data_IF_840584705900
#
_entry.id   IF_840584705900
#
_cell.length_a   1.000
_cell.length_b   1.000
_cell.length_c   1.000
_cell.angle_alpha   90.00
_cell.angle_beta   90.00
_cell.angle_gamma   90.00
#
_symmetry.space_group_name_H-M   'P 1'
#
loop_
_entity.id
_entity.type
_entity.pdbx_description
1 polymer ?
#
# COMPACT_ATOMS: atom_id res chain seq x y z
N UNK A 1 -17.26 5.77 14.23
CA UNK A 1 -16.21 5.19 13.48
C UNK A 1 -16.99 3.75 13.27
N UNK A 2 -16.36 2.93 12.56
CA UNK A 2 -16.98 1.11 12.54
C UNK A 2 -16.13 0.88 13.55
N UNK A 3 -16.78 -0.19 14.06
CA UNK A 3 -16.35 -0.95 15.62
C UNK A 3 -15.12 -1.64 15.13
N UNK A 4 -15.01 -2.19 13.42
CA UNK A 4 -13.77 -3.00 13.16
C UNK A 4 -12.08 -2.26 13.03
N UNK A 5 -12.45 -0.83 13.21
CA UNK A 5 -10.75 0.02 12.78
C UNK A 5 -10.74 0.53 13.95
N UNK A 6 -9.31 0.41 14.52
CA UNK A 6 -8.99 0.84 15.98
C UNK A 6 -7.79 2.21 14.99
N UNK A 7 -7.66 2.86 15.40
CA UNK A 7 -7.28 4.48 14.94
C UNK A 7 -6.21 5.08 15.84
N UNK A 8 -5.11 5.32 15.55
CA UNK A 8 -3.79 5.70 16.31
C UNK A 8 -3.63 7.28 15.59
N UNK A 9 -3.61 8.08 16.34
CA UNK A 9 -2.94 9.32 15.54
C UNK A 9 -1.80 9.97 16.41
N UNK A 10 -0.51 9.91 15.80
CA UNK A 10 0.53 10.26 16.43
C UNK A 10 1.60 11.49 15.20
N UNK A 11 1.80 13.16 15.57
CA UNK A 11 2.78 13.42 14.80
C UNK A 11 2.66 13.66 13.57
N UNK A 12 1.69 13.59 13.00
CA UNK A 12 0.97 13.37 11.59
C UNK A 12 1.36 12.01 10.97
N UNK A 13 1.88 10.95 11.61
CA UNK A 13 1.15 9.85 11.62
C UNK A 13 0.04 9.24 11.64
N UNK A 14 -0.72 8.56 10.79
CA UNK A 14 -2.06 7.47 11.02
C UNK A 14 -1.36 6.44 11.33
N UNK A 15 -2.44 5.49 12.18
CA UNK A 15 -2.12 3.70 11.97
C UNK A 15 -3.60 3.80 12.74
N UNK A 16 -3.98 2.63 11.11
CA UNK A 16 -5.20 2.12 10.92
C UNK A 16 -5.03 0.98 10.82
N UNK A 17 -5.81 0.17 12.06
CA UNK A 17 -5.28 -1.17 12.64
C UNK A 17 -6.90 -1.66 12.35
N UNK A 18 -7.12 -2.79 11.64
CA UNK A 18 -7.99 -3.45 11.34
C UNK A 18 -8.45 -4.80 12.45
N UNK A 19 -9.30 -4.65 13.23
CA UNK A 19 -9.89 -5.37 14.07
C UNK A 19 -11.28 -6.00 14.06
N UNK A 20 -10.95 -6.94 13.27
CA UNK A 20 -12.68 -8.24 12.91
C UNK A 20 -12.04 -9.47 13.56
N UNK A 21 -12.30 -9.85 14.78
CA UNK A 21 -11.85 -11.46 15.18
C UNK A 21 -12.86 -12.20 14.86
N UNK A 22 -12.79 -13.45 14.81
CA UNK A 22 -11.38 -14.50 15.35
C UNK A 22 -10.27 -14.13 14.17
N UNK A 23 -10.71 -14.12 12.67
CA UNK A 23 -9.90 -14.40 11.71
C UNK A 23 -8.94 -13.15 11.25
N UNK A 24 -10.14 -12.28 11.43
CA UNK A 24 -9.68 -10.54 10.84
C UNK A 24 -10.27 -10.76 8.99
N UNK A 25 -11.23 -11.22 8.63
CA UNK A 25 -11.70 -10.87 7.41
C UNK A 25 -12.43 -9.31 7.05
N UNK A 26 -11.84 -9.29 6.03
CA UNK A 26 -12.40 -7.99 5.73
C UNK A 26 -14.00 -8.48 5.49
N UNK A 27 -15.00 -7.43 5.77
CA UNK A 27 -16.32 -6.86 5.74
C UNK A 27 -17.14 -5.80 5.13
N UNK A 28 -18.23 -5.94 5.11
CA UNK A 28 -19.15 -4.70 4.17
C UNK A 28 -18.76 -3.31 5.20
N UNK A 29 -18.53 -3.62 6.80
CA UNK A 29 -18.67 -2.62 7.45
C UNK A 29 -17.00 -2.33 7.67
N UNK A 30 -15.84 -3.28 7.02
CA UNK A 30 -14.56 -2.79 7.20
C UNK A 30 -14.68 -1.54 5.71
N UNK A 31 -15.62 -2.11 4.58
CA UNK A 31 -14.79 -1.02 3.18
C UNK A 31 -15.70 0.33 3.83
N UNK A 32 -17.21 0.81 4.38
CA UNK A 32 -17.15 1.74 5.41
C UNK A 32 -16.62 2.32 5.87
N UNK A 33 -15.93 1.83 6.93
CA UNK A 33 -15.03 2.23 8.22
C UNK A 33 -13.71 2.85 7.42
N UNK A 34 -13.32 1.78 6.50
CA UNK A 34 -11.75 2.72 5.55
C UNK A 34 -12.62 3.70 4.48
N UNK A 35 -13.57 3.76 4.47
CA UNK A 35 -14.19 5.35 3.52
C UNK A 35 -14.56 6.25 4.55
N UNK A 36 -15.18 6.27 5.61
CA UNK A 36 -15.39 7.31 6.22
C UNK A 36 -13.71 7.78 6.75
N UNK A 37 -12.80 7.09 6.81
CA UNK A 37 -10.99 7.86 7.73
C UNK A 37 -10.55 8.65 6.57
N UNK A 38 -10.92 8.18 5.18
CA UNK A 38 -10.50 8.79 4.00
C UNK A 38 -10.61 10.39 3.85
N UNK A 39 -11.45 11.41 4.15
CA UNK A 39 -11.18 12.23 4.63
C UNK A 39 -10.32 13.25 5.66
N UNK A 40 -10.64 12.51 6.50
CA UNK A 40 -9.44 12.91 8.25
C UNK A 40 -8.01 12.60 6.93
N UNK A 41 -7.59 11.51 6.31
CA UNK A 41 -6.57 11.49 5.72
C UNK A 41 -5.86 11.99 4.71
N UNK A 42 -6.44 12.69 4.37
CA UNK A 42 -6.39 14.00 3.16
C UNK A 42 -6.10 14.85 3.97
N UNK A 43 -6.32 15.53 5.00
CA UNK A 43 -6.31 16.86 5.94
C UNK A 43 -4.96 16.78 6.05
N UNK A 44 -4.09 18.78 5.87
CA UNK A 44 -2.43 18.59 5.65
C UNK A 44 -1.67 18.26 6.47
N UNK A 45 -2.50 18.03 7.93
CA UNK A 45 -1.29 17.75 9.04
C UNK A 45 -0.91 16.15 8.98
N UNK A 46 -2.31 14.97 8.19
CA UNK A 46 -1.77 14.12 8.18
C UNK A 46 -0.25 13.92 6.98
N UNK A 47 0.71 13.19 6.97
CA UNK A 47 1.53 13.30 6.51
C UNK A 47 2.05 11.23 5.79
N UNK A 48 1.93 10.49 6.67
CA UNK A 48 1.46 9.40 6.54
C UNK A 48 0.50 8.30 6.92
N UNK A 49 0.15 7.21 6.36
CA UNK A 49 -0.97 6.13 7.12
C UNK A 49 -0.46 5.21 6.84
N UNK A 50 -0.24 4.03 7.77
CA UNK A 50 -0.15 2.58 8.15
C UNK A 50 -1.69 1.87 8.19
N UNK A 51 -1.67 1.35 7.49
CA UNK A 51 -2.59 0.25 7.60
C UNK A 51 -1.76 -1.14 8.14
N UNK A 52 -2.81 -1.47 9.09
CA UNK A 52 -1.85 -3.07 9.93
C UNK A 52 -3.12 -3.72 10.33
N UNK A 53 -2.75 -5.20 11.22
CA UNK A 53 -3.99 -5.55 12.05
C UNK A 53 -3.67 -5.76 13.17
N UNK A 54 -4.58 -5.08 14.03
CA UNK A 54 -4.77 -5.21 15.58
C UNK A 54 -4.65 -5.93 16.32
N UNK A 55 -4.47 -7.51 15.82
CA UNK A 55 -3.62 -8.48 17.00
C UNK A 55 -3.00 -8.96 16.36
N UNK A 56 -2.25 -9.70 16.94
CA UNK A 56 -0.31 -10.09 16.91
C UNK A 56 -1.06 -11.45 15.92
N UNK A 57 -0.26 -11.82 14.72
CA UNK A 57 -0.08 -12.77 14.04
C UNK A 57 -1.90 -12.57 13.03
N UNK A 58 -2.58 -11.68 12.91
CA UNK A 58 -3.70 -11.37 12.03
C UNK A 58 -3.34 -9.81 11.75
N UNK A 59 -3.34 -10.04 10.01
CA UNK A 59 -3.40 -8.75 9.29
C UNK A 59 -4.83 -9.05 8.87
N UNK A 60 -5.44 -8.25 7.42
CA UNK A 60 -6.19 -8.37 6.81
C UNK A 60 -6.60 -9.87 5.99
N UNK A 61 -7.33 -11.29 6.36
CA UNK A 61 -6.59 -12.47 6.19
C UNK A 61 -7.19 -12.27 4.62
N UNK A 62 -8.78 -12.43 4.53
CA UNK A 62 -9.24 -12.41 3.07
C UNK A 62 -10.89 -11.43 3.43
N UNK A 63 -11.46 -10.89 2.32
CA UNK A 63 -12.78 -10.68 2.32
C UNK A 63 -13.50 -11.75 2.73
N UNK A 64 -14.52 -11.75 3.83
CA UNK A 64 -15.29 -12.19 3.71
C UNK A 64 -15.81 -13.38 2.84
N UNK A 65 -16.05 -14.54 3.09
CA UNK A 65 -16.33 -15.55 1.94
C UNK A 65 -17.80 -15.62 2.27
N UNK A 66 -18.26 -15.93 3.04
CA UNK A 66 -20.06 -15.92 3.55
C UNK A 66 -20.15 -14.64 3.12
N UNK A 67 -20.30 -13.30 3.32
CA UNK A 67 -20.71 -11.98 2.42
C UNK A 67 -20.84 -12.26 1.00
N UNK A 68 -19.64 -12.90 0.45
CA UNK A 68 -19.75 -13.17 -0.83
C UNK A 68 -21.08 -14.33 -1.36
N UNK A 69 -20.93 -15.43 -0.50
CA UNK A 69 -22.02 -16.72 -0.51
C UNK A 69 -23.23 -15.69 -0.39
N UNK A 70 -23.57 -14.80 0.79
CA UNK A 70 -25.06 -14.17 0.89
C UNK A 70 -25.42 -13.37 -0.62
N UNK A 71 -24.84 -12.81 -1.19
CA UNK A 71 -24.87 -11.81 -1.93
C UNK A 71 -24.75 -12.68 -3.66
N UNK A 72 -24.07 -14.06 -3.35
CA UNK A 72 -24.36 -15.08 -5.01
C UNK A 72 -25.41 -15.50 -4.80
N UNK A 73 -26.46 -15.85 -3.72
CA UNK A 73 -27.53 -16.82 -3.65
C UNK A 73 -28.77 -16.64 -3.60
N UNK A 74 -29.09 -14.40 -3.80
CA UNK A 74 -29.63 -13.81 -4.82
C UNK A 74 -28.94 -12.97 -6.06
N UNK A 75 -29.34 -14.33 -7.33
CA UNK A 75 -28.43 -13.66 -8.95
C UNK A 75 -29.05 -12.60 -9.41
N UNK A 76 -30.45 -12.70 -8.98
CA UNK A 76 -30.95 -11.51 -9.70
C UNK A 76 -30.70 -10.04 -8.99
N UNK A 77 -30.52 -10.03 -7.50
CA UNK A 77 -30.21 -8.72 -7.04
C UNK A 77 -28.54 -8.35 -7.20
N UNK A 78 -28.04 -9.21 -7.33
CA UNK A 78 -26.70 -9.65 -7.48
C UNK A 78 -26.16 -9.02 -8.89
N UNK A 79 -26.77 -9.23 -10.33
CA UNK A 79 -26.32 -9.25 -11.73
C UNK A 79 -27.33 -7.19 -11.19
N UNK A 80 -28.44 -6.89 -10.62
CA UNK A 80 -28.60 -6.11 -11.31
C UNK A 80 -27.79 -4.65 -10.41
N UNK A 81 -27.34 -5.13 -9.35
CA UNK A 81 -26.13 -4.01 -8.50
C UNK A 81 -24.71 -4.65 -8.67
N UNK A 82 -24.82 -5.42 -9.54
CA UNK A 82 -23.00 -5.93 -9.97
C UNK A 82 -22.03 -4.74 -10.23
N UNK A 83 -22.33 -4.10 -11.40
CA UNK A 83 -21.52 -2.92 -11.50
C UNK A 83 -21.56 -2.07 -10.69
N UNK A 84 -22.36 -1.93 -9.70
CA UNK A 84 -21.84 -0.70 -8.68
C UNK A 84 -21.35 -1.09 -7.48
N UNK A 85 -21.38 -2.41 -7.25
CA UNK A 85 -20.75 -3.12 -6.41
C UNK A 85 -19.59 -3.64 -6.06
N UNK A 86 -18.99 -3.84 -7.73
CA UNK A 86 -17.56 -3.96 -8.13
C UNK A 86 -16.97 -2.73 -7.94
N UNK A 87 -17.84 -1.58 -8.99
CA UNK A 87 -16.93 -0.56 -9.24
C UNK A 87 -16.51 0.75 -7.85
N UNK A 88 -18.08 -0.07 -6.53
CA UNK A 88 -17.46 0.66 -5.58
C UNK A 88 -16.18 0.15 -5.02
N UNK A 89 -16.10 -1.35 -4.68
CA UNK A 89 -14.88 -1.95 -4.90
C UNK A 89 -13.75 -1.57 -5.12
N UNK A 90 -13.47 -1.21 -6.80
CA UNK A 90 -12.46 -0.30 -6.90
C UNK A 90 -12.31 1.10 -6.48
N UNK A 91 -13.06 1.34 -6.49
CA UNK A 91 -12.86 3.23 -6.11
C UNK A 91 -12.91 3.11 -4.77
N UNK A 92 -13.15 2.55 -3.86
CA UNK A 92 -13.05 2.28 -2.53
C UNK A 92 -10.99 1.90 -2.41
N UNK A 93 -10.68 0.89 -3.31
CA UNK A 93 -9.27 0.83 -3.30
C UNK A 93 -8.40 1.69 -3.81
N UNK A 94 -8.80 1.98 -5.29
CA UNK A 94 -7.90 3.05 -5.67
C UNK A 94 -7.97 4.38 -4.89
N UNK A 95 -8.56 4.77 -4.45
CA UNK A 95 -8.47 5.99 -3.21
C UNK A 95 -7.53 5.61 -2.21
N UNK A 96 -6.91 4.83 -1.99
CA UNK A 96 -5.89 4.57 -1.26
C UNK A 96 -4.69 4.80 -2.48
N UNK A 97 -4.32 4.44 -3.70
CA UNK A 97 -3.28 4.77 -4.56
C UNK A 97 -3.81 6.06 -5.09
N UNK A 98 -4.63 6.58 -5.20
CA UNK A 98 -4.94 8.18 -5.26
C UNK A 98 -4.35 8.94 -4.30
N UNK A 99 -4.65 8.74 -2.89
CA UNK A 99 -4.07 9.70 -1.57
C UNK A 99 -2.67 10.16 -1.84
N UNK A 100 -3.21 11.21 -1.40
CA UNK A 100 -1.84 12.60 -1.82
C UNK A 100 -0.61 12.05 -0.96
N UNK A 101 -0.70 11.24 0.08
CA UNK A 101 0.25 10.54 1.49
C UNK A 101 0.38 9.21 0.91
N UNK A 102 2.19 9.43 1.23
CA UNK A 102 2.68 8.00 1.17
C UNK A 102 1.51 6.85 2.51
N UNK A 103 1.05 5.45 1.65
CA UNK A 103 0.61 4.55 2.68
C UNK A 103 1.55 2.87 2.70
N UNK A 104 1.60 2.86 3.81
CA UNK A 104 2.03 1.65 4.13
C UNK A 104 1.22 0.19 4.83
N UNK A 105 1.01 -0.48 4.02
CA UNK A 105 0.64 -1.70 4.51
C UNK A 105 1.84 -2.51 5.27
N UNK A 106 1.45 -2.26 6.78
CA UNK A 106 2.40 -3.63 7.74
C UNK A 106 1.20 -4.61 7.63
N UNK A 107 1.71 -5.84 6.97
CA UNK A 107 1.42 -6.61 7.14
C UNK A 107 1.54 -8.24 8.17
N UNK A 108 1.25 -7.88 9.13
CA UNK A 108 1.15 -9.00 10.27
C UNK A 108 0.96 -10.19 10.51
N UNK A 109 0.15 -10.63 9.42
CA UNK A 109 0.13 -12.12 9.26
C UNK A 109 -0.25 -12.70 8.08
N UNK A 110 -1.39 -13.93 7.55
CA UNK A 110 -1.44 -13.85 6.75
C UNK A 110 -2.52 -13.25 6.05
N UNK A 111 -2.36 -13.28 4.49
CA UNK A 111 -3.24 -12.16 3.45
C UNK A 111 -3.79 -12.80 2.38
N UNK A 112 -4.98 -12.77 1.98
CA UNK A 112 -5.36 -13.21 0.36
C UNK A 112 -6.52 -12.35 -0.18
N UNK A 113 -6.51 -12.84 -1.68
CA UNK A 113 -7.71 -11.81 -2.08
C UNK A 113 -8.14 -10.24 -1.33
N UNK A 114 -9.30 -10.31 -1.41
CA UNK A 114 -9.01 -8.91 -0.95
C UNK A 114 -8.24 -8.26 -0.07
N UNK A 115 -7.78 -8.67 0.96
CA UNK A 115 -6.56 -8.48 1.93
C UNK A 115 -5.39 -7.78 1.17
N UNK A 116 -4.91 -9.12 0.08
CA UNK A 116 -3.83 -8.76 -0.54
C UNK A 116 -3.90 -7.25 -1.61
N UNK A 117 -5.30 -7.65 -2.29
CA UNK A 117 -5.91 -5.92 -3.22
C UNK A 117 -5.64 -5.07 -2.66
N UNK A 118 -5.86 -4.48 -1.32
CA UNK A 118 -6.27 -3.57 -0.53
C UNK A 118 -4.17 -3.14 -0.30
N UNK A 119 -3.43 -4.18 0.19
CA UNK A 119 -2.28 -4.35 -0.13
C UNK A 119 -1.57 -3.69 -0.82
N UNK A 120 -1.71 -4.52 -2.31
CA UNK A 120 -1.59 -4.10 -3.31
C UNK A 120 -1.42 -2.52 -3.74
N UNK A 121 -2.61 -1.62 -3.18
CA UNK A 121 -2.98 -0.58 -3.48
C UNK A 121 -2.00 0.54 -2.15
N UNK A 122 -1.65 -0.02 -1.16
CA UNK A 122 -0.93 0.87 -0.17
C UNK A 122 0.14 0.91 -1.30
N UNK A 123 1.27 1.88 -0.74
CA UNK A 123 2.22 2.09 -1.79
C UNK A 123 3.78 1.41 -1.20
N UNK A 124 4.20 0.77 0.08
CA UNK A 124 4.67 0.40 0.46
C UNK A 124 4.57 -0.48 1.25
N UNK A 125 4.46 -2.02 1.43
CA UNK A 125 4.05 -3.13 1.52
C UNK A 125 5.67 -4.14 2.31
N UNK A 126 5.56 -3.71 4.02
CA UNK A 126 5.99 -4.57 4.45
C UNK A 126 5.65 -5.83 5.44
N UNK A 127 6.42 -6.77 4.87
CA UNK A 127 5.63 -8.04 5.58
C UNK A 127 5.90 -8.59 7.12
N UNK A 128 5.85 -9.32 7.89
CA UNK A 128 6.11 -9.85 8.96
C UNK A 128 6.75 -10.78 8.55
N UNK A 129 8.30 -11.58 9.22
CA UNK A 129 8.63 -12.77 9.02
C UNK A 129 7.82 -13.84 9.79
N UNK A 130 7.80 -14.82 9.77
CA UNK A 130 6.87 -16.37 10.41
C UNK A 130 6.15 -17.00 9.76
N UNK A 131 5.78 -17.96 9.66
CA UNK A 131 5.08 -19.17 9.05
C UNK A 131 3.60 -18.07 8.39
N UNK A 132 3.61 -17.14 7.57
CA UNK A 132 2.37 -16.13 6.67
C UNK A 132 2.50 -16.46 5.58
N UNK A 133 1.68 -16.31 4.84
CA UNK A 133 1.40 -16.17 3.40
C UNK A 133 0.27 -15.22 2.83
N UNK A 134 0.69 -15.42 1.78
CA UNK A 134 -0.02 -14.21 0.99
C UNK A 134 -0.31 -15.20 -0.40
N UNK A 135 -1.31 -14.69 -1.02
CA UNK A 135 -1.89 -15.27 -2.16
C UNK A 135 -3.04 -14.39 -2.91
N UNK A 136 -3.04 -15.05 -3.89
CA UNK A 136 -4.74 -15.07 -4.29
C UNK A 136 -5.35 -16.61 -4.84
N UNK A 137 -6.50 -16.94 -3.87
CA UNK A 137 -7.45 -18.35 -3.91
C UNK A 137 -8.58 -18.38 -4.99
N UNK A 138 -8.68 -17.07 -5.52
CA UNK A 138 -9.89 -16.89 -5.86
C UNK A 138 -10.45 -17.76 -7.32
N UNK A 139 -9.09 -18.26 -7.95
CA UNK A 139 -9.77 -19.31 -9.41
C UNK A 139 -10.00 -20.50 -8.39
N UNK A 140 -9.42 -21.06 -7.49
CA UNK A 140 -9.50 -22.45 -6.90
C UNK A 140 -11.76 -22.09 -6.23
N UNK A 141 -12.07 -20.95 -5.85
CA UNK A 141 -13.49 -20.90 -5.57
C UNK A 141 -14.23 -20.28 -6.53
N UNK A 142 -13.65 -20.47 -7.80
CA UNK A 142 -14.44 -20.26 -9.40
C UNK A 142 -14.67 -18.44 -9.01
N UNK A 143 -14.04 -17.61 -8.68
CA UNK A 143 -14.59 -16.20 -9.07
C UNK A 143 -13.13 -15.66 -9.34
N UNK A 144 -12.71 -14.05 -9.65
CA UNK A 144 -11.79 -13.31 -9.95
C UNK A 144 -11.60 -12.69 -8.48
N UNK A 145 -10.38 -12.50 -9.00
CA UNK A 145 -10.11 -11.11 -7.59
C UNK A 145 -10.72 -9.57 -8.18
N UNK A 146 -11.32 -8.58 -7.25
CA UNK A 146 -11.87 -7.37 -7.52
C UNK A 146 -10.47 -6.39 -8.27
N UNK A 147 -9.24 -6.82 -8.25
CA UNK A 147 -8.25 -5.70 -8.60
C UNK A 147 -7.56 -6.17 -8.75
N UNK A 148 -7.18 -7.69 -7.46
CA UNK A 148 -5.32 -8.23 -7.28
C UNK A 148 -5.01 -8.68 -9.23
N UNK A 149 -5.78 -9.05 -10.06
CA UNK A 149 -5.07 -9.38 -11.76
C UNK A 149 -4.76 -7.66 -11.72
N UNK A 150 -5.23 -6.88 -12.29
CA UNK A 150 -4.71 -5.90 -13.21
C UNK A 150 -3.42 -5.52 -11.98
N UNK A 151 -3.30 -5.40 -10.75
CA UNK A 151 -2.25 -4.90 -9.53
C UNK A 151 -1.47 -5.43 -9.91
N UNK A 152 -1.44 -6.99 -9.47
CA UNK A 152 -0.61 -7.92 -9.72
C UNK A 152 0.24 -8.28 -10.78
N UNK A 153 -0.43 -7.56 -12.22
CA UNK A 153 0.81 -7.71 -13.12
C UNK A 153 1.41 -6.62 -13.59
N UNK A 154 1.04 -5.35 -12.96
CA UNK A 154 2.01 -4.19 -12.76
C UNK A 154 2.96 -4.31 -11.48
N UNK A 155 3.10 -5.31 -10.61
CA UNK A 155 4.12 -5.76 -9.54
C UNK A 155 5.28 -6.64 -9.90
N UNK A 156 4.52 -7.79 -10.34
CA UNK A 156 5.64 -9.10 -11.16
C UNK A 156 5.44 -9.27 -12.38
N UNK A 157 4.91 -8.71 -13.10
CA UNK A 157 4.59 -8.83 -14.62
C UNK A 157 3.63 -9.52 -15.23
N UNK A 158 3.08 -9.69 -16.21
CA UNK A 158 2.25 -10.23 -16.73
C UNK A 158 2.48 -12.13 -16.65
N UNK A 159 3.37 -12.83 -17.18
CA UNK A 159 3.74 -13.75 -17.36
C UNK A 159 3.75 -14.62 -15.49
N UNK A 160 4.50 -14.03 -14.55
CA UNK A 160 4.38 -14.44 -13.07
C UNK A 160 2.74 -14.31 -12.72
N UNK A 161 2.35 -13.10 -12.91
CA UNK A 161 0.74 -12.58 -12.16
C UNK A 161 0.26 -13.64 -12.89
N UNK A 162 -0.04 -14.50 -14.22
CA UNK A 162 -0.86 -15.43 -14.54
C UNK A 162 -0.85 -16.81 -14.39
N UNK A 163 0.79 -17.30 -13.93
CA UNK A 163 0.97 -18.02 -12.98
C UNK A 163 0.32 -18.34 -11.24
N UNK A 164 0.58 -17.14 -11.06
CA UNK A 164 -0.09 -16.74 -9.95
C UNK A 164 -1.39 -16.95 -9.34
N UNK A 165 -1.86 -16.37 -10.40
CA UNK A 165 -3.48 -16.22 -10.41
C UNK A 165 -4.51 -17.72 -11.33
N UNK A 166 -3.87 -18.28 -11.76
CA UNK A 166 -4.39 -19.42 -12.25
C UNK A 166 -4.73 -20.54 -12.16
N UNK A 167 -3.07 -20.66 -11.08
CA UNK A 167 -2.78 -21.81 -9.55
C UNK A 167 -3.24 -21.27 -8.65
N UNK A 168 -3.88 -20.28 -8.78
CA UNK A 168 -4.87 -20.06 -7.08
C UNK A 168 -3.50 -19.86 -5.80
N UNK A 169 -2.07 -19.52 -6.14
CA UNK A 169 -1.01 -19.72 -5.30
C UNK A 169 -0.74 -18.78 -3.90
N UNK A 170 -0.39 -19.31 -2.79
CA UNK A 170 0.02 -18.85 -1.93
C UNK A 170 1.67 -18.81 -1.77
N UNK A 171 2.22 -17.76 -1.66
CA UNK A 171 3.42 -17.97 -1.31
C UNK A 171 3.92 -17.29 -0.05
N UNK A 172 5.13 -17.73 1.01
CA UNK A 172 5.75 -17.28 2.35
C UNK A 172 5.84 -15.85 1.78
N UNK A 173 6.31 -15.29 2.92
CA UNK A 173 7.10 -13.78 3.03
C UNK A 173 8.41 -13.73 2.22
N UNK A 174 8.87 -14.48 2.24
CA UNK A 174 10.07 -14.98 1.31
C UNK A 174 10.15 -14.98 -0.15
N UNK A 175 8.94 -15.84 -0.53
CA UNK A 175 8.38 -15.69 -1.95
C UNK A 175 7.65 -15.02 -2.38
N UNK A 176 7.04 -13.79 -1.26
CA UNK A 176 6.69 -12.60 -2.04
C UNK A 176 7.54 -10.95 -2.23
N UNK A 177 8.76 -11.46 -1.45
CA UNK A 177 10.14 -10.34 -1.49
C UNK A 177 10.52 -10.86 -2.96
N UNK A 178 10.66 -12.24 -2.77
CA UNK A 178 11.50 -12.51 -4.90
C UNK A 178 10.77 -11.95 -5.73
N UNK A 179 9.30 -12.31 -5.26
CA UNK A 179 8.59 -12.03 -7.13
C UNK A 179 8.78 -10.32 -6.88
N UNK A 180 8.75 -9.70 -5.80
CA UNK A 180 8.60 -8.61 -5.69
C UNK A 180 6.76 -7.71 -5.61
N UNK A 181 5.90 -8.69 -4.84
CA UNK A 181 4.71 -8.62 -3.81
C UNK A 181 5.10 -7.42 -2.84
N UNK A 182 6.13 -8.17 -2.50
CA UNK A 182 6.05 -6.79 -0.89
C UNK A 182 7.42 -6.27 -1.28
N UNK A 183 8.01 -5.15 -0.21
CA UNK A 183 8.75 -4.42 -0.63
C UNK A 183 10.22 -4.84 0.61
N UNK A 184 9.72 -5.54 1.44
CA UNK A 184 10.55 -5.55 2.99
C UNK A 184 9.76 -6.54 3.51
N UNK A 185 10.69 -7.44 4.26
CA UNK A 185 10.58 -8.35 5.71
C UNK A 185 10.81 -7.84 6.65
N UNK A 186 10.17 -7.79 7.89
CA UNK A 186 10.62 -7.65 9.31
C UNK A 186 10.24 -8.51 10.45
N UNK A 187 10.61 -8.41 11.54
CA UNK A 187 10.57 -9.23 12.33
C UNK A 187 9.39 -8.88 12.97
N UNK A 188 8.97 -7.65 13.16
CA UNK A 188 7.97 -6.57 13.42
C UNK A 188 7.68 -5.47 12.44
N UNK A 189 6.49 -5.75 11.27
CA UNK A 189 6.17 -4.97 10.53
C UNK A 189 5.50 -3.92 10.47
N UNK A 190 4.44 -3.73 11.57
CA UNK A 190 4.20 -2.62 12.38
C UNK A 190 5.46 -1.63 12.99
N UNK A 191 6.48 -2.11 14.03
CA UNK A 191 7.47 -1.38 14.20
C UNK A 191 8.02 -0.58 13.14
N UNK A 192 8.43 -1.58 12.30
CA UNK A 192 9.60 -0.85 10.88
C UNK A 192 8.51 -0.34 10.12
N UNK A 193 7.03 -0.49 10.30
CA UNK A 193 6.61 0.78 9.12
C UNK A 193 6.38 2.12 9.79
N UNK A 194 5.83 2.15 11.75
CA UNK A 194 6.53 3.25 12.08
C UNK A 194 7.91 4.00 12.04
N UNK A 195 8.80 3.36 11.59
CA UNK A 195 10.49 3.83 11.92
C UNK A 195 10.23 4.32 10.12
N UNK A 196 10.15 3.87 9.38
CA UNK A 196 9.69 4.07 7.88
C UNK A 196 8.93 5.26 7.32
N UNK A 197 7.66 5.50 8.43
CA UNK A 197 7.02 6.76 8.25
C UNK A 197 7.18 7.75 8.90
N UNK A 198 8.15 7.77 9.92
CA UNK A 198 9.43 8.60 11.11
C UNK A 198 10.00 8.88 9.66
N UNK A 199 10.73 8.48 9.22
CA UNK A 199 11.72 9.07 8.08
C UNK A 199 10.88 10.10 6.83
N UNK A 200 9.47 8.97 6.61
CA UNK A 200 8.82 9.75 5.29
C UNK A 200 8.39 10.80 5.73
N UNK A 201 8.03 11.35 7.15
CA UNK A 201 7.41 12.06 7.67
C UNK A 201 8.70 13.61 7.75
N UNK A 202 9.82 13.15 7.60
CA UNK A 202 10.75 14.41 8.03
C UNK A 202 10.70 14.64 6.18
N UNK A 203 10.98 14.20 5.13
CA UNK A 203 10.49 14.77 4.15
C UNK A 203 9.83 15.78 3.46
N UNK A 204 9.83 16.83 2.24
CA UNK A 204 8.92 17.30 1.97
C UNK A 204 7.77 16.54 1.39
N UNK A 205 6.56 17.08 2.26
CA UNK A 205 5.34 16.54 1.92
C UNK A 205 4.78 16.79 0.37
N UNK A 206 5.22 18.08 -0.48
CA UNK A 206 5.15 17.96 -2.14
C UNK A 206 5.86 17.12 -2.47
N UNK A 207 7.21 17.04 -2.11
CA UNK A 207 8.46 16.50 -2.91
C UNK A 207 7.31 14.59 -3.13
N UNK A 208 7.20 13.96 -1.62
CA UNK A 208 6.52 12.55 -1.59
C UNK A 208 4.91 12.92 -2.77
N UNK A 209 4.38 13.51 -2.12
CA UNK A 209 2.98 13.85 -2.98
C UNK A 209 3.78 13.86 -4.65
N UNK A 210 4.51 14.52 -5.00
CA UNK A 210 4.75 14.99 -6.16
C UNK A 210 5.56 13.07 -6.94
N UNK A 211 6.02 12.59 -6.16
CA UNK A 211 6.76 11.60 -6.57
C UNK A 211 5.85 9.88 -6.84
N UNK A 212 4.62 10.47 -5.50
CA UNK A 212 3.61 9.22 -5.69
C UNK A 212 2.57 9.49 -7.03
N UNK A 213 2.12 10.87 -7.22
CA UNK A 213 1.23 11.49 -8.56
C UNK A 213 1.97 10.99 -10.16
N UNK A 214 3.28 11.05 -9.70
CA UNK A 214 4.00 10.89 -11.23
C UNK A 214 3.93 8.96 -11.23
N UNK A 215 4.47 8.38 -10.39
CA UNK A 215 4.09 7.23 -10.44
C UNK A 215 2.70 6.47 -10.83
N UNK A 216 1.95 6.90 -9.81
CA UNK A 216 0.54 6.42 -9.97
C UNK A 216 -0.27 6.99 -11.03
N UNK A 217 0.19 8.50 -11.58
CA UNK A 217 -0.76 8.51 -12.84
C UNK A 217 0.08 8.59 -13.87
N UNK A 218 1.38 8.27 -14.12
CA UNK A 218 2.14 8.47 -15.36
C UNK A 218 2.10 6.63 -15.92
N UNK A 219 2.76 5.84 -14.68
CA UNK A 219 2.71 4.34 -15.28
C UNK A 219 1.61 3.20 -16.40
N UNK A 220 0.51 4.04 -16.24
CA UNK A 220 -0.16 3.11 -17.20
C UNK A 220 -0.43 3.89 -18.30
N UNK A 221 0.23 5.27 -18.50
CA UNK A 221 0.04 6.25 -20.19
C UNK A 221 1.21 6.24 -20.91
N UNK A 222 1.07 6.35 -22.13
CA UNK A 222 1.89 6.29 -23.20
C UNK A 222 3.49 7.17 -22.82
N UNK A 223 4.44 6.51 -22.77
CA UNK A 223 5.99 7.37 -22.01
C UNK A 223 5.97 8.83 -22.19
N UNK A 224 5.19 9.25 -23.23
CA UNK A 224 5.73 10.53 -23.58
C UNK A 224 4.54 11.45 -22.83
N UNK A 225 2.99 10.88 -22.88
CA UNK A 225 2.46 11.39 -21.73
C UNK A 225 2.90 11.11 -19.95
N UNK A 226 3.08 10.17 -19.21
CA UNK A 226 3.71 10.00 -18.34
C UNK A 226 4.93 10.97 -18.24
N UNK A 227 6.03 11.40 -18.84
CA UNK A 227 6.62 12.31 -18.98
C UNK A 227 6.29 13.25 -18.80
N UNK A 228 5.31 14.21 -19.40
CA UNK A 228 4.32 15.71 -18.93
C UNK A 228 4.04 15.41 -17.46
N UNK A 229 3.10 14.10 -17.33
CA UNK A 229 2.73 13.99 -15.83
C UNK A 229 4.21 14.74 -14.49
N UNK A 230 4.99 13.47 -15.22
CA UNK A 230 6.57 13.99 -14.69
C UNK A 230 7.18 15.37 -14.59
N UNK A 231 6.90 15.90 -15.31
CA UNK A 231 7.30 17.06 -15.90
C UNK A 231 6.48 18.28 -14.80
N UNK A 232 5.24 18.10 -14.72
CA UNK A 232 4.02 18.90 -14.13
C UNK A 232 4.39 18.70 -12.32
N UNK A 233 4.47 17.37 -11.97
CA UNK A 233 5.01 17.14 -10.54
C UNK A 233 5.84 18.09 -10.22
N UNK A 234 7.32 17.76 -11.10
CA UNK A 234 8.42 18.28 -10.58
C UNK A 234 8.34 19.81 -10.63
N UNK A 235 7.60 20.47 -11.53
CA UNK A 235 7.57 22.03 -11.30
C UNK A 235 6.51 22.53 -10.26
N UNK A 236 6.25 21.65 -9.79
CA UNK A 236 5.49 22.08 -8.28
C UNK A 236 6.84 21.53 -7.18
N UNK A 237 7.24 21.32 -7.20
CA UNK A 237 8.30 20.93 -6.45
C UNK A 237 9.62 21.90 -6.57
N UNK A 238 10.20 22.10 -7.20
CA UNK A 238 11.04 22.80 -7.43
C UNK A 238 11.23 24.36 -7.11
N UNK A 239 9.88 24.72 -7.22
CA UNK A 239 9.76 26.04 -7.29
C UNK A 239 9.25 26.83 -5.79
N UNK A 240 9.28 25.83 -4.65
CA UNK A 240 9.09 25.55 -3.03
C UNK A 240 10.39 25.83 -2.49
N UNK A 241 10.02 26.87 -1.07
CA UNK A 241 11.02 27.20 -0.36
C UNK A 241 12.14 26.46 0.16
N UNK A 242 11.06 25.45 0.29
CA UNK A 242 11.70 24.06 1.07
C UNK A 242 13.12 23.48 0.13
N UNK A 243 12.58 23.02 -0.97
CA UNK A 243 13.44 22.58 -1.84
C UNK A 243 14.52 23.59 -2.34
N UNK A 244 14.44 24.91 -2.45
CA UNK A 244 15.57 25.49 -2.14
C UNK A 244 16.26 25.39 -1.46
N UNK A 245 15.77 25.26 -0.15
CA UNK A 245 16.67 25.64 1.18
C UNK A 245 17.30 24.17 1.11
N UNK A 246 17.07 23.04 1.18
CA UNK A 246 17.51 21.71 0.70
C UNK A 246 18.67 21.43 -0.04
N UNK A 247 18.18 22.33 -1.69
CA UNK A 247 19.27 22.12 -2.32
C UNK A 247 20.67 22.90 -2.06
N UNK A 248 20.33 24.05 -1.08
CA UNK A 248 21.57 25.03 -0.98
C UNK A 248 22.03 24.11 0.58
N UNK A 249 21.64 23.74 1.28
CA UNK A 249 22.33 22.79 2.19
C UNK A 249 23.03 21.72 1.71
N UNK A 250 23.37 21.10 0.78
CA UNK A 250 23.18 20.01 -0.34
C UNK A 250 24.74 20.78 -0.72
N UNK A 251 24.70 22.07 -1.50
CA UNK A 251 25.79 22.46 -1.72
C UNK A 251 26.72 22.94 -1.44
N UNK A 252 26.29 23.83 -0.44
CA UNK A 252 27.15 24.40 1.12
C UNK A 252 27.63 23.67 1.75
N UNK A 253 27.56 22.20 1.80
CA UNK A 253 28.34 20.91 2.09
C UNK A 253 29.88 20.72 1.28
N UNK A 254 30.88 20.68 1.79
CA UNK A 254 32.02 20.38 1.18
C UNK A 254 32.01 19.10 0.32
N UNK A 255 32.47 18.88 -0.96
CA UNK A 255 32.43 18.49 -1.96
C UNK A 255 32.45 16.67 -1.28
N UNK A 256 33.40 16.63 -0.34
CA UNK A 256 33.67 15.23 0.28
C UNK A 256 32.67 14.90 1.30
N UNK A 257 31.38 15.63 1.82
CA UNK A 257 31.10 15.28 2.52
C UNK A 257 29.72 15.22 1.84
N UNK A 258 29.68 15.60 0.64
CA UNK A 258 28.26 15.33 0.45
C UNK A 258 27.61 14.07 0.21
N UNK A 259 28.45 12.61 0.10
CA UNK A 259 28.06 11.48 0.60
C UNK A 259 27.62 11.15 1.55
N UNK A 260 28.04 11.84 2.72
CA UNK A 260 27.42 11.75 4.14
C UNK A 260 26.22 12.04 3.90
N UNK A 261 26.32 13.79 3.75
CA UNK A 261 24.69 14.25 3.97
C UNK A 261 23.36 13.70 2.66
N UNK A 262 23.85 12.81 1.85
CA UNK A 262 23.05 12.03 1.33
C UNK A 262 22.22 10.39 2.21
N UNK A 263 23.53 10.53 2.86
CA UNK A 263 23.06 9.38 3.58
C UNK A 263 22.59 9.81 5.18
N UNK A 264 22.36 11.09 5.38
CA UNK A 264 21.72 11.26 6.14
C UNK A 264 20.35 11.89 6.08
N UNK A 265 19.94 12.22 5.01
CA UNK A 265 18.60 12.73 4.52
C UNK A 265 17.95 11.89 3.58
N UNK A 266 18.73 10.61 2.96
CA UNK A 266 18.07 9.47 2.02
C UNK A 266 17.79 8.39 3.00
N UNK A 267 17.49 7.05 2.76
CA UNK A 267 17.11 6.38 2.67
C UNK A 267 18.69 5.09 2.12
N UNK A 268 19.34 5.22 3.30
CA UNK A 268 20.84 4.20 2.95
C UNK A 268 20.54 3.51 3.12
N UNK A 269 21.22 2.15 3.04
CA UNK A 269 21.02 0.81 3.55
C UNK A 269 22.23 0.81 4.21
N UNK A 270 22.30 0.71 5.74
CA UNK A 270 23.54 0.14 6.45
C UNK A 270 24.58 -0.68 6.18
N UNK A 271 25.71 -0.15 6.62
CA UNK A 271 27.02 -1.24 6.02
C UNK A 271 26.90 -2.35 6.45
N UNK A 272 26.89 -3.34 5.21
CA UNK A 272 26.76 -4.67 5.83
C UNK A 272 25.56 -5.45 5.84
N UNK A 273 24.27 -4.86 5.36
CA UNK A 273 22.55 -4.91 5.03
C UNK A 273 22.96 -5.41 3.33
N UNK A 274 23.08 -6.75 3.00
CA UNK A 274 22.92 -7.22 1.88
C UNK A 274 21.29 -6.39 1.48
N UNK A 275 21.49 -5.87 0.13
CA UNK A 275 20.40 -5.70 -0.31
C UNK A 275 20.42 -7.05 -0.97
N UNK A 276 19.40 -7.71 -1.20
CA UNK A 276 19.09 -8.39 -1.50
C UNK A 276 18.80 -8.46 -2.86
N UNK A 277 20.29 -9.84 -3.35
CA UNK A 277 20.08 -10.09 -4.95
C UNK A 277 19.06 -10.86 -5.55
#
# INVERSE_FOLDING_TARGET
MSQVWKVEENDGIVIAAHDNPPMNYFVGASATGLAEMLPRWREPDVRVVIITGAAPGRYITHYSVEELVDLAEDREELIRRSYDLIFGWHSLLQSLSYLDKPIIAAMTGDTGGGGLELSLNCDIRIMERGDYMCGFPEASLGILTGTGSQLLERAIGRSRALDFLLRSRYVSGEGALELGIVNELADDAKARAIEVAEKLRTNSAVALTAAKRSVVRGANLPMQEGLRVEAEEWLKTIVTDEALEAMKSYVDAPFEERRAWVREHGAWPEPGSATGS
#
